data_IF_272541874105
#
_entry.id   IF_272541874105
#
_cell.length_a   1.000
_cell.length_b   1.000
_cell.length_c   1.000
_cell.angle_alpha   90.00
_cell.angle_beta   90.00
_cell.angle_gamma   90.00
#
_symmetry.space_group_name_H-M   'P 1'
#
loop_
_entity.id
_entity.type
_entity.pdbx_description
1 polymer ?
#
# COMPACT_ATOMS: atom_id res chain seq x y z
N UNK A 1 -6.70 -43.24 -1.32
CA UNK A 1 -8.19 -42.52 -1.62
C UNK A 1 -7.88 -41.06 -1.91
N UNK A 2 -8.70 -40.18 -2.34
CA UNK A 2 -8.43 -38.55 -2.38
C UNK A 2 -9.52 -37.93 -2.59
N UNK A 3 -9.56 -36.24 -2.25
CA UNK A 3 -10.49 -35.43 -2.23
C UNK A 3 -9.99 -34.88 -2.87
N UNK A 4 -10.81 -33.50 -3.47
CA UNK A 4 -9.98 -31.94 -4.04
C UNK A 4 -11.43 -31.08 -3.21
N UNK A 5 -10.94 -30.21 -3.24
CA UNK A 5 -11.59 -28.57 -2.62
C UNK A 5 -11.20 -27.72 -2.87
N UNK A 6 -11.77 -26.90 -2.72
CA UNK A 6 -11.65 -25.36 -2.91
C UNK A 6 -11.03 -24.34 -2.18
N UNK A 7 -10.59 -24.52 -1.07
CA UNK A 7 -10.24 -23.73 0.39
C UNK A 7 -9.62 -24.83 1.20
N UNK A 8 -8.47 -24.02 2.08
CA UNK A 8 -8.29 -24.30 3.12
C UNK A 8 -9.02 -24.71 4.39
N UNK A 9 -9.89 -23.70 4.76
CA UNK A 9 -11.53 -24.28 5.38
C UNK A 9 -12.20 -25.75 5.09
N UNK A 10 -12.34 -25.55 3.96
CA UNK A 10 -13.06 -27.02 3.28
C UNK A 10 -12.30 -28.05 3.57
N UNK A 11 -10.70 -27.85 3.79
CA UNK A 11 -10.46 -29.19 3.18
C UNK A 11 -9.58 -29.63 4.85
N UNK A 12 -9.63 -28.77 6.16
CA UNK A 12 -10.13 -28.44 7.26
C UNK A 12 -11.14 -29.52 8.08
N UNK A 13 -11.93 -29.04 7.43
CA UNK A 13 -13.85 -29.73 7.58
C UNK A 13 -13.43 -30.87 6.85
N UNK A 14 -13.35 -31.23 5.98
CA UNK A 14 -13.21 -32.48 5.73
C UNK A 14 -12.43 -33.50 5.69
N UNK A 15 -11.07 -33.15 6.98
CA UNK A 15 -10.17 -33.22 7.94
C UNK A 15 -10.62 -33.72 9.11
N UNK A 16 -11.59 -33.54 9.46
CA UNK A 16 -12.60 -33.30 10.77
C UNK A 16 -13.96 -34.81 10.20
N UNK A 17 -14.22 -34.31 8.99
CA UNK A 17 -14.99 -35.81 8.63
C UNK A 17 -14.14 -37.16 8.49
N UNK A 18 -12.65 -37.17 8.56
CA UNK A 18 -12.45 -38.07 7.77
C UNK A 18 -11.62 -38.82 9.12
N UNK A 19 -10.79 -38.02 9.90
CA UNK A 19 -9.92 -38.35 11.07
C UNK A 19 -10.89 -38.76 12.18
N UNK A 20 -10.38 -39.59 13.27
CA UNK A 20 -10.74 -40.35 14.34
C UNK A 20 -10.78 -39.50 15.74
N UNK A 21 -11.10 -38.46 16.14
CA UNK A 21 -11.46 -37.64 17.10
C UNK A 21 -10.82 -36.53 17.07
N UNK A 22 -10.29 -36.32 17.89
CA UNK A 22 -9.40 -34.92 18.17
C UNK A 22 -8.13 -35.03 18.02
N UNK A 23 -7.36 -34.10 17.40
CA UNK A 23 -6.15 -34.07 16.99
C UNK A 23 -5.77 -32.78 17.48
N UNK A 24 -4.00 -32.51 17.72
CA UNK A 24 -3.80 -31.17 18.40
C UNK A 24 -2.15 -31.31 17.01
N UNK A 25 -1.91 -29.59 16.97
CA UNK A 25 -0.53 -29.75 16.48
C UNK A 25 0.47 -30.37 17.16
N UNK A 26 1.33 -30.54 17.13
CA UNK A 26 2.46 -31.29 17.56
C UNK A 26 3.85 -30.48 16.98
N UNK A 27 4.02 -29.34 17.64
CA UNK A 27 5.48 -28.62 17.19
C UNK A 27 6.30 -29.38 17.52
N UNK A 28 7.04 -30.36 17.87
CA UNK A 28 8.29 -30.83 17.74
C UNK A 28 8.16 -32.24 16.24
N UNK A 29 7.33 -32.98 15.92
CA UNK A 29 6.93 -33.77 14.97
C UNK A 29 6.93 -32.04 13.93
N UNK A 30 6.32 -31.17 13.57
CA UNK A 30 6.29 -29.83 12.88
C UNK A 30 7.56 -29.40 12.47
N UNK A 31 8.41 -29.19 13.68
CA UNK A 31 10.07 -28.75 13.21
C UNK A 31 10.70 -30.13 12.65
N UNK A 32 10.61 -30.82 13.22
CA UNK A 32 11.45 -32.29 12.19
C UNK A 32 10.80 -32.60 10.76
N UNK A 33 9.87 -31.94 10.25
CA UNK A 33 8.99 -32.46 9.23
C UNK A 33 9.58 -31.26 7.97
N UNK A 34 9.34 -30.05 8.62
CA UNK A 34 9.52 -28.32 7.99
C UNK A 34 8.01 -28.03 7.21
N UNK A 35 6.90 -28.64 8.20
CA UNK A 35 5.98 -28.32 7.66
C UNK A 35 4.68 -28.66 9.10
N UNK A 36 3.52 -28.02 9.40
CA UNK A 36 2.40 -28.53 9.96
C UNK A 36 1.91 -29.62 10.61
N UNK A 37 2.40 -30.68 11.53
CA UNK A 37 1.86 -31.72 11.74
C UNK A 37 0.93 -31.85 12.91
N UNK A 38 0.04 -32.22 13.04
CA UNK A 38 -1.43 -32.74 13.55
C UNK A 38 -1.05 -33.86 13.84
N UNK A 39 -1.43 -34.60 15.38
CA UNK A 39 -1.38 -35.60 15.76
C UNK A 39 -2.75 -36.16 16.58
N UNK A 40 -3.01 -37.24 16.86
CA UNK A 40 -4.02 -37.75 17.40
C UNK A 40 -4.26 -37.44 18.82
N UNK A 41 -5.29 -37.10 19.74
CA UNK A 41 -5.09 -36.71 21.36
C UNK A 41 -5.61 -38.26 21.47
N UNK A 42 -5.08 -39.15 21.16
CA UNK A 42 -5.45 -40.75 21.68
C UNK A 42 -4.55 -41.21 21.96
N UNK A 43 -4.62 -41.94 22.75
CA UNK A 43 -3.35 -42.61 23.66
C UNK A 43 -2.87 -43.66 22.97
N UNK A 44 -1.49 -43.84 22.35
CA UNK A 44 -1.04 -44.71 21.95
C UNK A 44 -1.34 -45.01 19.96
N UNK A 45 -2.11 -43.75 19.55
CA UNK A 45 -2.34 -43.59 18.32
C UNK A 45 -1.63 -42.86 17.72
N UNK A 46 -0.96 -43.28 16.57
CA UNK A 46 0.05 -42.41 15.46
C UNK A 46 -0.67 -41.78 14.57
N UNK A 47 -1.78 -41.65 14.53
CA UNK A 47 -2.83 -41.20 13.41
C UNK A 47 -2.57 -39.38 13.76
N UNK A 48 -2.23 -39.12 12.21
CA UNK A 48 -2.00 -37.33 12.53
C UNK A 48 -2.36 -36.98 10.39
N UNK A 49 -2.14 -35.96 10.80
CA UNK A 49 -2.48 -34.83 9.24
C UNK A 49 -1.62 -33.76 9.52
N UNK A 50 -0.84 -34.14 7.71
CA UNK A 50 0.50 -33.23 7.66
C UNK A 50 -0.37 -32.09 6.59
N UNK A 51 0.13 -30.92 7.27
CA UNK A 51 -0.28 -30.01 6.32
C UNK A 51 1.01 -29.21 5.56
N UNK A 52 0.50 -29.95 3.82
CA UNK A 52 1.67 -29.77 2.65
C UNK A 52 1.23 -27.76 2.40
N UNK A 53 0.60 -27.57 2.27
CA UNK A 53 0.08 -26.02 2.06
C UNK A 53 -1.31 -26.57 0.88
N UNK A 54 -0.36 -27.12 -0.51
CA UNK A 54 -1.21 -27.39 -1.74
C UNK A 54 -2.25 -28.85 -0.89
N UNK A 55 -2.01 -29.48 -0.20
CA UNK A 55 -2.86 -30.53 0.37
C UNK A 55 -2.40 -30.89 1.72
N UNK A 56 -3.95 -31.66 2.45
CA UNK A 56 -3.68 -31.79 3.58
C UNK A 56 -3.68 -33.61 3.49
N UNK A 57 -2.80 -34.28 4.04
CA UNK A 57 -2.74 -35.50 4.19
C UNK A 57 -2.83 -36.09 5.49
N UNK A 58 -3.93 -37.27 5.35
CA UNK A 58 -4.32 -37.56 6.41
C UNK A 58 -4.22 -38.92 6.65
N UNK A 59 -3.16 -39.38 7.85
CA UNK A 59 -2.82 -40.85 7.70
C UNK A 59 -3.40 -41.67 9.22
N UNK A 60 -3.91 -42.26 8.47
CA UNK A 60 -4.53 -43.14 9.95
C UNK A 60 -4.41 -44.63 9.39
N UNK A 61 -4.09 -45.27 10.77
CA UNK A 61 -3.61 -46.74 10.51
C UNK A 61 -2.17 -46.54 9.53
N UNK A 62 -2.71 -47.32 8.92
CA UNK A 62 -1.24 -48.11 7.28
C UNK A 62 -2.21 -47.23 6.22
N UNK A 63 -3.18 -46.59 6.74
CA UNK A 63 -3.98 -46.04 5.45
C UNK A 63 -3.47 -44.23 5.33
N UNK A 64 -3.21 -43.39 4.25
CA UNK A 64 -3.10 -42.20 3.53
C UNK A 64 -4.35 -41.27 3.24
N UNK A 65 -4.44 -40.65 2.95
CA UNK A 65 -5.96 -39.89 2.46
C UNK A 65 -5.40 -38.41 1.68
N UNK A 66 -5.72 -38.26 0.69
CA UNK A 66 -4.98 -36.72 0.34
C UNK A 66 -5.92 -36.52 0.38
N UNK A 67 -6.48 -34.92 0.37
CA UNK A 67 -6.96 -33.71 0.42
C UNK A 67 -6.45 -32.90 -0.31
N UNK A 68 -6.42 -31.92 -1.98
CA UNK A 68 -6.10 -31.40 -2.57
C UNK A 68 -7.04 -30.19 -2.07
N UNK A 69 -5.87 -29.32 -2.09
CA UNK A 69 -6.58 -27.72 -1.85
C UNK A 69 -6.51 -27.08 -3.08
N UNK A 70 -7.30 -27.19 -4.21
CA UNK A 70 -7.10 -26.37 -5.83
C UNK A 70 -7.92 -25.49 -5.43
N UNK A 71 -7.85 -24.14 -6.21
CA UNK A 71 -8.43 -22.74 -6.40
C UNK A 71 -9.82 -22.98 -7.89
N UNK A 72 -11.14 -22.68 -7.51
CA UNK A 72 -11.78 -22.60 -8.59
C UNK A 72 -11.27 -22.67 -9.25
N UNK A 73 -11.33 -23.38 -11.00
CA UNK A 73 -10.89 -23.30 -12.12
C UNK A 73 -11.62 -21.77 -12.66
N UNK A 74 -13.07 -21.68 -11.85
CA UNK A 74 -13.78 -20.31 -12.26
C UNK A 74 -13.47 -18.95 -11.77
N UNK A 75 -13.09 -19.38 -10.76
CA UNK A 75 -12.30 -18.36 -9.64
C UNK A 75 -11.09 -17.67 -10.08
N UNK A 76 -9.76 -18.98 -10.92
CA UNK A 76 -8.95 -18.29 -11.57
C UNK A 76 -9.38 -17.34 -12.53
N UNK A 77 -10.02 -17.62 -13.84
CA UNK A 77 -10.35 -17.10 -14.80
C UNK A 77 -11.23 -15.73 -14.65
N UNK A 78 -11.81 -15.36 -13.67
CA UNK A 78 -12.48 -14.77 -13.07
C UNK A 78 -11.56 -13.44 -12.78
N UNK A 79 -10.66 -14.24 -12.00
CA UNK A 79 -9.11 -12.89 -11.49
C UNK A 79 -8.84 -12.49 -12.45
N UNK A 80 -8.44 -13.05 -13.59
CA UNK A 80 -7.62 -12.87 -15.18
C UNK A 80 -8.54 -12.06 -15.60
N UNK A 81 -9.90 -11.76 -15.93
CA UNK A 81 -10.86 -11.29 -16.65
C UNK A 81 -10.77 -9.45 -15.72
N UNK A 82 -10.92 -10.11 -14.70
CA UNK A 82 -10.91 -8.69 -13.43
C UNK A 82 -9.63 -7.88 -13.88
N UNK A 83 -8.60 -8.85 -13.81
CA UNK A 83 -7.12 -7.87 -14.26
C UNK A 83 -7.20 -7.12 -16.03
N UNK A 84 -7.86 -8.24 -16.74
CA UNK A 84 -7.79 -7.62 -18.18
C UNK A 84 -8.57 -6.30 -18.46
N UNK A 85 -9.70 -6.64 -17.56
CA UNK A 85 -10.65 -5.46 -17.68
C UNK A 85 -10.26 -3.82 -17.04
N UNK A 86 -9.87 -4.65 -15.74
CA UNK A 86 -9.21 -2.95 -15.04
C UNK A 86 -8.05 -2.59 -16.37
N UNK A 87 -6.74 -3.25 -16.63
CA UNK A 87 -6.17 -3.12 -17.77
C UNK A 87 -6.90 -2.08 -18.78
N UNK A 88 -7.63 -2.42 -19.22
CA UNK A 88 -8.64 -1.79 -20.43
C UNK A 88 -9.27 -0.78 -19.68
N UNK A 89 -9.78 -0.77 -18.50
CA UNK A 89 -10.22 0.44 -18.25
C UNK A 89 -9.24 1.69 -18.18
N UNK A 90 -7.85 1.40 -17.43
CA UNK A 90 -7.36 2.46 -17.53
C UNK A 90 -6.65 3.30 -18.51
N UNK A 91 -6.92 1.76 -19.90
CA UNK A 91 -6.49 2.96 -21.03
C UNK A 91 -7.57 3.58 -21.62
N UNK A 92 -8.85 3.01 -21.37
CA UNK A 92 -9.74 4.10 -21.85
C UNK A 92 -9.87 5.63 -21.09
N UNK A 93 -9.21 5.47 -20.14
CA UNK A 93 -10.00 6.47 -19.01
C UNK A 93 -9.02 7.72 -19.86
N UNK A 94 -7.43 7.35 -20.33
CA UNK A 94 -6.62 8.49 -20.91
C UNK A 94 -6.40 9.18 -19.94
N UNK A 95 -5.43 8.85 -18.90
CA UNK A 95 -5.21 9.30 -17.41
C UNK A 95 -3.71 10.41 -18.16
N UNK A 96 -4.21 11.79 -17.93
CA UNK A 96 -2.69 12.62 -18.43
C UNK A 96 -2.74 13.83 -17.01
N UNK A 97 -1.38 14.40 -17.02
CA UNK A 97 -0.83 15.84 -15.95
C UNK A 97 -2.26 16.15 -15.37
N UNK A 98 -2.73 16.50 -14.54
CA UNK A 98 -3.69 17.69 -14.40
C UNK A 98 -2.81 18.87 -14.23
N UNK A 99 -3.37 19.73 -14.56
CA UNK A 99 -2.62 21.39 -14.60
C UNK A 99 -3.56 22.08 -13.39
N UNK A 100 -2.75 23.13 -12.85
CA UNK A 100 -3.34 23.83 -12.36
C UNK A 100 -3.75 23.18 -10.47
N UNK A 101 -3.20 22.00 -10.29
CA UNK A 101 -3.88 21.06 -9.41
C UNK A 101 -2.10 20.27 -8.77
N UNK A 102 -2.30 20.38 -7.41
CA UNK A 102 -1.17 19.82 -7.01
C UNK A 102 0.32 20.95 -6.90
N UNK A 103 1.46 19.93 -6.99
CA UNK A 103 2.82 20.90 -6.78
C UNK A 103 2.85 22.00 -8.43
N UNK A 104 3.26 22.91 -7.99
CA UNK A 104 3.84 23.94 -9.07
C UNK A 104 5.17 23.80 -9.49
N UNK A 105 5.95 23.43 -8.48
CA UNK A 105 7.29 23.17 -8.61
C UNK A 105 7.26 21.85 -8.87
N UNK A 106 8.50 21.69 -10.73
CA UNK A 106 8.60 20.28 -10.97
C UNK A 106 9.64 19.51 -10.05
N UNK A 107 9.72 18.37 -10.15
CA UNK A 107 10.85 17.26 -9.05
C UNK A 107 11.87 17.44 -9.58
N UNK A 108 12.39 17.54 -10.70
CA UNK A 108 13.51 17.92 -11.41
C UNK A 108 14.01 19.48 -10.72
N UNK A 109 13.68 20.13 -10.79
CA UNK A 109 14.07 21.94 -10.19
C UNK A 109 14.00 21.78 -8.54
N UNK A 110 13.25 20.54 -7.76
CA UNK A 110 13.05 20.60 -6.42
C UNK A 110 14.23 19.89 -5.92
N UNK A 111 14.62 19.08 -6.81
CA UNK A 111 16.32 18.05 -6.45
C UNK A 111 17.35 18.87 -6.97
N UNK A 112 17.04 19.92 -7.97
CA UNK A 112 18.60 21.08 -8.04
C UNK A 112 18.18 21.69 -7.11
N UNK A 113 17.24 22.35 -6.26
CA UNK A 113 17.50 23.22 -5.41
C UNK A 113 17.94 22.74 -4.12
N UNK A 114 17.66 21.26 -3.98
CA UNK A 114 18.31 20.63 -2.66
C UNK A 114 19.41 20.25 -2.70
N UNK A 115 20.16 19.81 -4.14
CA UNK A 115 21.83 20.16 -4.04
C UNK A 115 22.29 21.14 -4.02
N UNK A 116 21.47 22.10 -4.06
CA UNK A 116 22.26 23.40 -4.32
C UNK A 116 22.07 24.48 -3.12
N UNK A 117 20.75 24.17 -2.55
CA UNK A 117 20.31 25.45 -1.48
C UNK A 117 20.72 24.94 -0.21
N UNK A 118 20.48 25.44 1.02
CA UNK A 118 20.11 25.14 2.12
C UNK A 118 18.77 25.12 2.86
N UNK A 119 18.51 23.65 3.52
CA UNK A 119 17.40 23.32 4.35
C UNK A 119 17.07 24.27 5.57
N UNK A 120 16.08 25.56 5.53
CA UNK A 120 15.53 26.19 6.27
C UNK A 120 14.40 25.42 7.46
N UNK A 121 15.10 25.82 8.35
CA UNK A 121 13.79 24.98 9.92
C UNK A 121 12.29 25.57 9.23
N UNK A 122 11.32 24.75 10.05
CA UNK A 122 10.22 25.08 9.86
C UNK A 122 10.06 27.08 10.77
N UNK A 123 10.53 26.74 11.81
CA UNK A 123 10.68 28.37 12.12
C UNK A 123 11.16 29.52 11.09
N UNK A 124 12.33 29.45 10.36
CA UNK A 124 13.20 29.88 9.17
C UNK A 124 12.44 29.87 8.09
N UNK A 125 11.33 29.09 7.68
CA UNK A 125 10.61 29.37 6.43
C UNK A 125 9.27 30.03 7.24
N UNK A 126 8.78 30.22 8.30
CA UNK A 126 8.07 30.86 8.58
C UNK A 126 8.15 32.27 8.71
N UNK A 127 9.23 32.59 9.35
CA UNK A 127 9.46 34.49 9.11
C UNK A 127 9.78 34.59 7.57
N UNK A 128 10.66 33.87 7.05
CA UNK A 128 10.76 34.33 5.36
C UNK A 128 9.26 34.63 4.83
N UNK A 129 8.66 33.33 5.14
CA UNK A 129 7.03 33.88 4.21
C UNK A 129 6.52 34.90 5.15
N UNK A 130 6.98 35.49 6.46
CA UNK A 130 5.93 36.52 7.37
C UNK A 130 7.02 38.03 6.21
N UNK A 131 7.90 37.87 6.41
CA UNK A 131 8.86 38.92 6.01
C UNK A 131 8.67 39.32 4.05
N UNK A 132 8.34 37.83 3.32
CA UNK A 132 8.40 38.14 2.04
C UNK A 132 7.64 38.68 1.39
N UNK A 133 5.48 37.67 2.25
CA UNK A 133 4.98 37.69 1.36
C UNK A 133 3.64 38.81 2.39
N UNK A 134 3.81 38.86 3.53
CA UNK A 134 3.11 39.69 4.72
C UNK A 134 1.91 38.59 5.43
N UNK A 135 2.52 37.53 5.40
CA UNK A 135 1.59 36.63 6.00
C UNK A 135 2.03 36.86 7.95
N UNK A 136 0.93 36.53 8.60
CA UNK A 136 1.29 36.43 10.32
C UNK A 136 1.87 34.92 10.10
N UNK A 137 3.00 35.52 11.15
CA UNK A 137 3.61 34.10 11.23
C UNK A 137 2.96 33.09 11.61
N UNK A 138 1.60 33.18 12.97
CA UNK A 138 1.13 32.18 13.62
C UNK A 138 -0.22 32.04 13.08
N UNK A 139 -0.08 32.16 12.12
CA UNK A 139 -0.96 31.39 10.71
C UNK A 139 -0.52 30.41 9.72
N UNK A 140 0.66 31.01 9.46
CA UNK A 140 1.48 30.15 8.59
C UNK A 140 2.00 28.61 9.03
N UNK A 141 1.61 27.46 8.24
CA UNK A 141 1.99 25.93 9.02
C UNK A 141 2.52 25.26 8.05
N UNK A 142 4.02 25.01 7.73
CA UNK A 142 4.94 24.29 6.91
C UNK A 142 4.54 22.98 6.29
N UNK A 143 4.54 22.95 5.41
CA UNK A 143 3.78 21.22 5.34
C UNK A 143 5.21 20.47 4.17
N UNK A 144 4.96 19.42 4.08
CA UNK A 144 6.20 19.11 3.47
C UNK A 144 5.65 18.19 2.87
N UNK A 145 4.44 17.88 2.25
CA UNK A 145 4.01 16.92 1.35
C UNK A 145 3.10 17.28 0.20
N UNK A 146 4.40 17.47 -1.20
CA UNK A 146 3.81 18.01 -2.18
C UNK A 146 3.55 16.70 -3.18
N UNK A 147 2.20 16.91 -4.00
CA UNK A 147 1.36 15.99 -5.09
C UNK A 147 1.25 16.21 -6.19
N UNK A 148 1.04 15.42 -6.64
CA UNK A 148 1.18 15.74 -8.41
C UNK A 148 -0.72 14.94 -8.89
N UNK A 149 -1.56 15.31 -9.64
CA UNK A 149 -2.73 14.81 -10.15
C UNK A 149 -2.47 14.19 -11.51
N UNK A 150 -3.44 13.44 -11.73
CA UNK A 150 -3.81 13.17 -13.01
C UNK A 150 -5.48 12.97 -13.26
N UNK A 151 -5.66 14.14 -14.41
CA UNK A 151 -7.13 14.02 -14.66
C UNK A 151 -7.44 12.85 -15.90
N UNK A 152 -8.58 11.87 -16.11
CA UNK A 152 -8.99 11.66 -16.95
C UNK A 152 -10.43 12.06 -17.67
N UNK A 153 -9.76 11.39 -18.97
CA UNK A 153 -11.14 11.68 -20.02
C UNK A 153 -12.71 12.56 -19.70
N UNK A 154 -12.63 12.07 -18.82
CA UNK A 154 -14.22 11.98 -17.34
C UNK A 154 -14.41 13.34 -16.84
N UNK A 155 -13.20 14.04 -16.45
CA UNK A 155 -12.59 15.07 -15.76
C UNK A 155 -12.64 14.78 -14.59
N UNK A 156 -12.24 13.68 -14.24
CA UNK A 156 -12.28 12.93 -12.32
C UNK A 156 -10.52 12.75 -12.27
N UNK A 157 -10.36 13.62 -11.04
CA UNK A 157 -9.25 13.90 -10.60
C UNK A 157 -8.32 12.70 -9.89
N UNK A 158 -6.94 11.96 -9.79
CA UNK A 158 -6.60 11.43 -8.63
C UNK A 158 -5.05 11.80 -8.53
N UNK A 159 -4.76 11.24 -7.63
CA UNK A 159 -3.52 11.71 -6.95
C UNK A 159 -2.39 10.50 -7.58
N UNK A 160 -1.33 11.29 -8.14
CA UNK A 160 -0.66 10.32 -9.13
C UNK A 160 1.27 10.49 -8.46
N UNK A 161 1.31 11.29 -7.61
CA UNK A 161 2.63 11.16 -7.55
C UNK A 161 2.32 12.08 -5.57
N UNK A 162 3.28 11.55 -4.85
CA UNK A 162 3.52 12.05 -3.12
C UNK A 162 5.14 12.19 -3.35
N UNK A 163 5.37 13.30 -3.28
CA UNK A 163 6.91 13.93 -2.70
C UNK A 163 6.95 14.28 -1.29
N UNK A 164 8.07 14.02 -0.77
CA UNK A 164 8.39 14.67 0.79
C UNK A 164 9.19 15.98 0.29
N UNK A 165 9.16 16.92 0.63
CA UNK A 165 10.19 18.40 0.22
C UNK A 165 10.32 19.08 1.23
N UNK A 166 11.18 19.64 1.97
CA UNK A 166 11.69 20.74 2.64
C UNK A 166 11.71 22.27 2.64
N UNK A 167 11.75 22.92 2.98
CA UNK A 167 11.65 24.38 2.88
C UNK A 167 13.18 24.80 2.40
N UNK A 168 13.55 25.31 1.32
CA UNK A 168 14.76 25.21 0.82
C UNK A 168 15.14 26.78 0.24
N UNK A 169 16.04 27.45 0.66
CA UNK A 169 16.06 28.23 0.35
C UNK A 169 17.81 28.70 -0.33
N UNK A 170 18.57 28.79 -1.90
CA UNK A 170 19.27 29.04 -2.00
C UNK A 170 19.59 30.76 -2.38
N UNK A 171 18.65 31.47 -3.04
CA UNK A 171 18.63 32.86 -3.03
C UNK A 171 17.21 33.43 -3.46
N UNK A 172 17.08 34.69 -3.54
CA UNK A 172 15.31 35.39 -3.68
C UNK A 172 14.53 34.56 -4.80
N UNK A 173 15.18 34.53 -5.99
CA UNK A 173 14.80 33.64 -7.01
C UNK A 173 15.33 32.08 -7.20
N UNK A 174 15.40 31.89 -6.39
CA UNK A 174 15.76 30.15 -6.01
C UNK A 174 15.60 29.64 -4.56
N UNK A 175 14.42 29.70 -4.09
CA UNK A 175 13.76 28.88 -2.94
C UNK A 175 12.59 28.11 -3.41
N UNK A 176 12.42 27.37 -2.66
CA UNK A 176 11.35 26.46 -2.34
C UNK A 176 10.39 26.61 -1.22
N UNK A 177 9.32 26.94 -0.63
CA UNK A 177 8.65 26.45 0.94
C UNK A 177 7.05 26.14 0.33
N UNK A 178 6.16 24.65 0.78
CA UNK A 178 5.08 24.71 0.65
C UNK A 178 4.60 25.27 2.27
N UNK A 179 3.59 25.38 2.24
CA UNK A 179 2.72 25.88 3.63
C UNK A 179 1.05 25.74 3.97
N UNK A 180 0.45 26.39 4.95
CA UNK A 180 -0.95 26.23 4.66
C UNK A 180 -0.95 27.63 5.43
N UNK A 181 -1.87 28.58 5.09
CA UNK A 181 -2.95 29.42 6.21
C UNK A 181 -3.71 29.23 6.83
N UNK A 182 -3.66 28.71 8.13
CA UNK A 182 -4.87 28.52 9.01
C UNK A 182 -5.52 30.31 9.38
N UNK A 183 -6.64 29.10 9.12
CA UNK A 183 -8.05 30.22 9.09
C UNK A 183 -9.15 29.70 8.92
N UNK A 184 -10.80 31.08 8.91
CA UNK A 184 -11.82 30.31 8.47
C UNK A 184 -11.56 29.47 6.99
N UNK A 185 -10.75 29.78 6.52
CA UNK A 185 -10.71 29.15 4.80
C UNK A 185 -9.30 28.74 4.98
N UNK A 186 -9.11 27.32 5.06
CA UNK A 186 -7.71 26.81 4.85
C UNK A 186 -6.93 27.44 3.02
N UNK A 187 -6.06 28.43 2.91
CA UNK A 187 -5.64 28.40 1.93
C UNK A 187 -4.22 27.54 1.85
N UNK A 188 -3.73 27.01 0.80
CA UNK A 188 -2.61 26.59 0.48
C UNK A 188 -1.70 27.00 -0.56
N UNK A 189 -0.43 27.07 -0.57
CA UNK A 189 0.29 27.32 -1.09
C UNK A 189 2.01 27.11 -1.49
N UNK A 190 1.99 27.60 -2.35
CA UNK A 190 3.94 27.46 -2.59
C UNK A 190 4.34 28.46 -2.96
N UNK A 191 5.85 29.21 -2.10
CA UNK A 191 6.37 29.84 -2.64
C UNK A 191 7.51 29.27 -3.36
N UNK A 192 7.54 29.89 -4.58
CA UNK A 192 8.79 29.14 -5.45
C UNK A 192 9.31 30.04 -6.63
N UNK A 193 10.85 30.22 -5.92
CA UNK A 193 11.76 31.28 -6.85
C UNK A 193 11.22 32.64 -6.82
N UNK A 194 10.72 32.94 -5.27
CA UNK A 194 10.33 34.46 -5.01
C UNK A 194 8.65 34.81 -5.14
N UNK A 195 7.70 34.03 -5.81
CA UNK A 195 6.64 33.88 -6.13
C UNK A 195 5.72 33.26 -5.51
N UNK A 196 4.57 33.76 -5.17
CA UNK A 196 3.69 32.64 -4.86
C UNK A 196 2.76 32.14 -5.77
N UNK A 197 2.31 30.66 -5.56
CA UNK A 197 1.34 30.15 -6.29
C UNK A 197 0.36 28.88 -5.35
N UNK A 198 -0.78 29.50 -5.47
CA UNK A 198 -1.72 28.38 -5.18
C UNK A 198 -1.47 26.74 -5.03
N UNK A 199 -2.01 26.18 -4.32
CA UNK A 199 -1.81 25.00 -4.46
C UNK A 199 -2.88 24.61 -4.06
N UNK A 200 -3.81 23.75 -5.06
CA UNK A 200 -4.95 23.07 -5.08
C UNK A 200 -4.72 21.98 -5.29
N UNK A 201 -5.32 20.70 -4.21
CA UNK A 201 -5.47 19.61 -3.76
C UNK A 201 -6.71 19.16 -3.49
#
# INVERSE_FOLDING_TARGET
MGYTVNSVKKAWAKADELFPGDYQRDAQASEGAGYPIYMSAAKGSNDHISDLGCRLEVNIGAESINIWIQEDPEITELKKEVSELKAALEKEEEWTPAKNVGTNMKQEDYLHLENSGDVMTDEKAVEWISEEFGFKPEAVKIRRKAQTYEVNRHHRLRESAVYERKPLYCATDWNYVRFDIIGNLCWQYEAINGYLYPYEN
#
